data_IF_322385637186
#
_entry.id   IF_322385637186
#
_cell.length_a   1.000
_cell.length_b   1.000
_cell.length_c   1.000
_cell.angle_alpha   90.00
_cell.angle_beta   90.00
_cell.angle_gamma   90.00
#
_symmetry.space_group_name_H-M   'P 1'
#
loop_
_entity.id
_entity.type
_entity.pdbx_description
1 polymer ?
#
# COMPACT_ATOMS: atom_id res chain seq x y z
N UNK A 1 -2.36 9.74 14.70
CA UNK A 1 -1.20 9.41 13.48
C UNK A 1 0.22 9.56 14.12
N UNK A 2 0.92 8.72 13.24
CA UNK A 2 2.22 8.24 13.54
C UNK A 2 3.24 9.17 12.62
N UNK A 3 4.34 9.43 13.29
CA UNK A 3 5.44 9.91 12.21
C UNK A 3 5.86 9.07 10.81
N UNK A 4 5.39 7.87 10.00
CA UNK A 4 5.44 7.04 9.09
C UNK A 4 4.59 7.61 8.29
N UNK A 5 2.98 8.12 8.61
CA UNK A 5 2.41 8.43 7.51
C UNK A 5 2.82 9.85 6.89
N UNK A 6 3.26 10.79 7.91
CA UNK A 6 3.39 12.10 7.33
C UNK A 6 4.86 11.69 6.41
N UNK A 7 5.91 10.81 6.94
CA UNK A 7 6.60 10.60 5.76
C UNK A 7 6.06 9.92 4.33
N UNK A 8 5.74 8.70 4.49
CA UNK A 8 5.01 8.41 3.33
C UNK A 8 4.05 9.27 2.34
N UNK A 9 3.10 10.15 3.31
CA UNK A 9 2.55 11.37 2.27
C UNK A 9 3.64 12.26 1.83
N UNK A 10 4.95 12.51 2.49
CA UNK A 10 5.46 13.56 2.10
C UNK A 10 6.37 12.78 0.83
N UNK A 11 6.54 11.20 0.83
CA UNK A 11 7.05 10.89 -0.96
C UNK A 11 6.36 11.07 -2.04
N UNK A 12 5.71 11.78 -1.98
CA UNK A 12 4.43 12.49 -3.19
C UNK A 12 3.96 11.58 -4.17
N UNK A 13 3.80 10.27 -3.93
CA UNK A 13 2.92 9.43 -4.81
C UNK A 13 1.91 9.59 -4.84
N UNK A 14 1.32 9.52 -5.91
CA UNK A 14 -0.40 9.70 -6.61
C UNK A 14 -1.20 8.56 -6.29
N UNK A 15 -0.83 7.26 -6.10
CA UNK A 15 -1.97 6.43 -6.28
C UNK A 15 -1.41 5.81 -4.57
N UNK A 16 -2.47 5.98 -3.90
CA UNK A 16 -1.90 5.46 -2.37
C UNK A 16 -3.67 4.45 -1.94
N UNK A 17 -2.98 3.16 -1.34
CA UNK A 17 -3.81 2.31 -1.15
C UNK A 17 -3.57 1.62 0.44
N UNK A 18 -4.82 1.30 1.68
CA UNK A 18 -4.57 1.12 2.72
C UNK A 18 -5.83 0.31 2.69
N UNK A 19 -5.50 -0.84 4.03
CA UNK A 19 -6.47 -1.67 4.35
C UNK A 19 -6.93 -1.25 5.57
N UNK A 20 -6.73 -0.18 6.33
CA UNK A 20 -6.60 0.71 7.20
C UNK A 20 -8.01 1.45 7.40
N UNK A 21 -9.00 1.59 8.24
CA UNK A 21 -10.40 2.21 7.89
C UNK A 21 -10.27 3.83 8.91
N UNK A 22 -9.27 3.80 9.51
CA UNK A 22 -8.95 5.19 10.10
C UNK A 22 -8.53 6.00 9.14
N UNK A 23 -8.67 7.60 10.03
CA UNK A 23 -8.49 8.65 9.02
C UNK A 23 -6.83 9.13 9.39
N UNK A 24 -6.12 8.49 9.46
CA UNK A 24 -4.54 8.54 9.88
C UNK A 24 -3.63 9.26 8.98
N UNK A 25 -4.13 8.29 7.71
CA UNK A 25 -3.45 8.45 6.56
C UNK A 25 -4.12 10.00 5.61
N UNK A 26 -5.14 10.10 5.33
CA UNK A 26 -6.37 11.46 5.16
C UNK A 26 -5.73 12.34 5.78
N UNK A 27 -5.39 12.56 7.28
CA UNK A 27 -4.40 13.19 8.19
C UNK A 27 -3.42 14.19 7.85
N UNK A 28 -2.80 12.84 7.64
CA UNK A 28 -1.25 13.13 6.62
C UNK A 28 -0.95 13.77 5.27
N UNK A 29 -2.20 13.04 4.48
CA UNK A 29 -1.79 13.85 2.66
C UNK A 29 -2.52 15.02 2.80
N UNK A 30 -3.93 15.57 3.93
CA UNK A 30 -4.14 17.21 4.12
C UNK A 30 -2.99 17.62 4.36
N UNK A 31 -2.02 17.74 5.39
CA UNK A 31 -0.95 18.19 5.95
C UNK A 31 0.45 18.23 5.49
N UNK A 32 0.28 17.58 3.87
CA UNK A 32 1.42 17.42 2.99
C UNK A 32 0.94 18.22 2.20
N UNK A 33 -0.68 18.08 1.53
CA UNK A 33 -1.12 18.62 0.05
C UNK A 33 -2.08 19.41 -0.06
N UNK A 34 -2.98 19.43 1.62
CA UNK A 34 -3.51 20.44 1.35
C UNK A 34 -5.30 19.56 1.14
N UNK A 35 -6.25 20.09 1.45
CA UNK A 35 -7.11 18.85 1.76
C UNK A 35 -8.12 18.85 0.43
N UNK A 36 -7.60 19.73 -0.57
CA UNK A 36 -8.02 19.60 -1.83
C UNK A 36 -7.02 19.01 -2.87
N UNK A 37 -6.17 18.82 -2.81
CA UNK A 37 -4.90 17.98 -3.28
C UNK A 37 -4.63 16.34 -3.05
N UNK A 38 -6.05 15.85 -3.22
CA UNK A 38 -6.13 14.27 -2.62
C UNK A 38 -7.43 13.70 -2.87
N UNK A 39 -7.85 12.62 -3.31
CA UNK A 39 -9.14 12.13 -3.29
C UNK A 39 -9.19 10.57 -2.73
N UNK A 40 -10.76 10.61 -1.64
CA UNK A 40 -10.39 9.23 -0.98
C UNK A 40 -11.50 8.24 -2.11
N UNK A 41 -11.33 7.17 -2.51
CA UNK A 41 -11.69 6.42 -3.23
C UNK A 41 -12.49 5.25 -2.37
N UNK A 42 -13.92 5.68 -2.20
CA UNK A 42 -14.74 4.80 -1.84
C UNK A 42 -16.14 4.69 -2.64
N UNK A 43 -16.71 5.36 -3.46
CA UNK A 43 -17.66 5.36 -4.49
C UNK A 43 -17.85 6.06 -5.57
N UNK A 44 -16.39 7.03 -5.66
CA UNK A 44 -16.12 7.93 -6.53
C UNK A 44 -15.06 7.86 -7.41
N UNK A 45 -15.38 7.68 -8.39
CA UNK A 45 -14.02 7.38 -9.96
C UNK A 45 -13.27 8.57 -9.40
N UNK A 46 -11.91 7.82 -9.61
CA UNK A 46 -10.67 8.68 -9.44
C UNK A 46 -10.42 9.88 -10.76
N UNK A 47 -10.15 11.04 -10.15
CA UNK A 47 -10.55 12.29 -11.31
C UNK A 47 -9.13 12.32 -11.65
N UNK A 48 -8.19 11.53 -12.71
CA UNK A 48 -6.76 12.10 -13.13
C UNK A 48 -7.17 13.72 -13.27
N UNK A 49 -5.71 14.26 -13.04
CA UNK A 49 -4.53 13.61 -12.59
C UNK A 49 -4.59 13.83 -10.82
N UNK A 50 -5.27 13.92 -10.18
CA UNK A 50 -5.59 13.80 -8.46
C UNK A 50 -5.12 12.58 -8.10
N UNK A 51 -3.90 13.09 -6.49
CA UNK A 51 -3.34 12.31 -6.05
C UNK A 51 -5.09 11.24 -5.63
N UNK A 52 -4.69 9.90 -4.78
CA UNK A 52 -6.29 9.36 -4.23
C UNK A 52 -5.47 8.32 -3.32
N UNK A 53 -6.35 8.16 -2.70
CA UNK A 53 -5.97 7.24 -1.61
C UNK A 53 -7.72 5.92 -1.81
N UNK A 54 -7.27 5.23 -1.89
CA UNK A 54 -7.81 3.71 -1.85
C UNK A 54 -7.92 2.83 -0.76
N UNK A 55 -9.41 2.83 0.22
CA UNK A 55 -9.33 2.18 1.59
C UNK A 55 -10.34 0.75 1.10
N UNK A 56 -9.89 -0.27 1.18
CA UNK A 56 -9.96 -1.47 0.73
C UNK A 56 -10.82 -2.46 1.82
N UNK A 57 -10.82 -2.03 2.86
CA UNK A 57 -11.88 -1.92 3.95
C UNK A 57 -12.26 -1.50 4.70
N UNK A 58 -13.10 -0.10 4.30
CA UNK A 58 -13.90 0.75 3.91
C UNK A 58 -13.27 1.93 5.10
N UNK A 59 -14.22 2.77 5.04
CA UNK A 59 -13.71 3.81 5.62
C UNK A 59 -14.84 4.22 7.53
N UNK A 60 -13.67 4.85 8.61
CA UNK A 60 -14.50 4.90 9.46
C UNK A 60 -15.43 6.17 9.59
N UNK A 61 -15.39 7.31 8.37
CA UNK A 61 -17.04 8.02 8.35
C UNK A 61 -17.60 7.26 7.34
N UNK A 62 -17.91 6.07 7.42
CA UNK A 62 -18.88 5.57 6.36
C UNK A 62 -18.74 3.99 7.14
N UNK A 63 -19.24 3.85 8.69
CA UNK A 63 -19.47 2.71 9.31
C UNK A 63 -20.19 0.91 8.59
N UNK A 64 -20.73 1.78 7.83
CA UNK A 64 -22.11 0.74 7.10
C UNK A 64 -20.86 -0.08 5.51
N UNK A 65 -19.44 0.67 5.51
CA UNK A 65 -18.42 0.26 4.41
C UNK A 65 -17.30 -0.58 5.23
N UNK A 66 -17.17 -0.71 6.35
CA UNK A 66 -16.54 -1.54 7.30
C UNK A 66 -16.56 -3.04 7.22
N UNK A 67 -15.40 -4.01 6.73
CA UNK A 67 -15.34 -5.33 6.02
C UNK A 67 -14.89 -5.81 7.49
N UNK A 68 -15.49 -6.25 8.81
CA UNK A 68 -14.79 -7.23 9.51
C UNK A 68 -15.56 -8.80 10.32
N UNK A 69 -16.46 -8.45 9.57
CA UNK A 69 -17.13 -10.16 10.19
C UNK A 69 -17.45 -10.78 8.93
N UNK A 70 -17.47 -12.11 8.85
CA UNK A 70 -17.91 -12.75 7.15
C UNK A 70 -19.08 -12.67 6.60
N UNK A 71 -20.18 -11.76 7.70
CA UNK A 71 -21.55 -11.52 6.85
C UNK A 71 -21.08 -10.49 6.20
N UNK A 72 -19.91 -9.42 6.52
CA UNK A 72 -19.53 -8.12 5.92
C UNK A 72 -19.05 -8.53 4.53
N UNK A 73 -17.91 -9.37 4.92
CA UNK A 73 -17.36 -9.81 3.71
C UNK A 73 -18.69 -10.39 2.04
N UNK A 74 -19.96 -11.22 2.81
CA UNK A 74 -20.66 -11.71 1.82
C UNK A 74 -21.49 -10.27 1.23
N UNK A 75 -21.45 -9.19 2.14
CA UNK A 75 -22.27 -8.48 1.65
C UNK A 75 -21.66 -7.52 0.60
N UNK A 76 -20.14 -7.01 1.03
CA UNK A 76 -19.38 -6.30 0.52
C UNK A 76 -18.82 -6.72 -0.93
N UNK A 77 -19.17 -8.53 -0.88
CA UNK A 77 -18.16 -9.07 -1.87
C UNK A 77 -18.00 -8.67 -3.35
N UNK A 78 -18.74 -7.50 -3.91
CA UNK A 78 -18.90 -7.04 -5.40
C UNK A 78 -17.78 -6.47 -5.15
N UNK A 79 -17.84 -5.19 -4.34
CA UNK A 79 -16.83 -4.34 -4.45
C UNK A 79 -15.58 -4.70 -3.48
N UNK A 80 -15.35 -5.65 -3.03
CA UNK A 80 -14.12 -6.13 -2.85
C UNK A 80 -13.26 -6.40 -3.78
N UNK A 81 -13.98 -7.11 -4.64
CA UNK A 81 -13.72 -7.93 -6.00
C UNK A 81 -13.09 -6.63 -6.96
N UNK A 82 -14.00 -5.77 -7.14
CA UNK A 82 -13.65 -4.48 -7.58
C UNK A 82 -12.08 -3.97 -7.30
N UNK A 83 -12.03 -3.64 -6.23
CA UNK A 83 -10.92 -3.31 -5.24
C UNK A 83 -9.70 -4.04 -5.25
N UNK A 84 -9.70 -5.41 -5.38
CA UNK A 84 -8.69 -6.47 -5.41
C UNK A 84 -8.43 -5.75 -7.20
N UNK A 85 -9.29 -5.46 -8.16
CA UNK A 85 -8.86 -5.63 -9.38
C UNK A 85 -7.94 -4.48 -9.51
N UNK A 86 -8.57 -3.46 -8.72
CA UNK A 86 -7.47 -2.48 -8.46
C UNK A 86 -6.07 -2.76 -8.53
N UNK A 87 -5.84 -3.63 -7.40
CA UNK A 87 -4.29 -3.53 -6.63
C UNK A 87 -4.18 -4.52 -8.00
N UNK A 88 -4.41 -5.85 -8.72
CA UNK A 88 -4.02 -6.31 -9.43
C UNK A 88 -3.28 -5.76 -10.80
N UNK A 89 -4.30 -4.43 -11.26
CA UNK A 89 -3.92 -3.66 -12.11
C UNK A 89 -2.91 -2.84 -11.78
N UNK A 90 -2.46 -2.23 -10.40
CA UNK A 90 -1.46 -1.17 -10.09
C UNK A 90 -0.31 -2.59 -10.07
N UNK A 91 -0.37 -3.84 -9.49
CA UNK A 91 0.92 -4.68 -9.66
C UNK A 91 0.97 -4.90 -11.08
N UNK A 92 0.48 -5.24 -11.98
CA UNK A 92 0.89 -5.33 -13.58
C UNK A 92 1.18 -3.52 -14.06
N UNK A 93 1.37 -2.45 -13.90
CA UNK A 93 0.93 -1.53 -14.50
C UNK A 93 2.27 -0.47 -13.61
N UNK A 94 2.68 -0.97 -12.41
CA UNK A 94 3.64 0.16 -11.36
C UNK A 94 4.14 -0.93 -10.50
N UNK A 95 5.53 -0.20 -9.57
CA UNK A 95 6.01 -1.26 -8.97
C UNK A 95 5.51 -0.88 -7.40
N UNK A 96 4.88 -1.61 -6.85
CA UNK A 96 4.20 -1.31 -5.07
C UNK A 96 5.44 -1.64 -3.93
N UNK A 97 4.99 -0.58 -3.15
CA UNK A 97 6.33 -0.21 -2.01
C UNK A 97 4.93 -0.76 -1.20
N UNK A 98 5.27 -1.94 -0.36
CA UNK A 98 4.30 -2.05 0.99
C UNK A 98 5.26 -1.68 2.05
N UNK A 99 4.06 -0.89 3.13
CA UNK A 99 5.06 -0.76 4.44
C UNK A 99 3.82 -0.84 5.87
N UNK A 100 4.04 -1.68 6.57
CA UNK A 100 3.35 -1.66 8.10
C UNK A 100 2.66 -3.21 7.40
N UNK A 101 2.32 -3.96 6.47
CA UNK A 101 1.50 -4.70 5.99
C UNK A 101 2.14 -6.44 5.99
N UNK A 102 1.39 -6.89 6.62
CA UNK A 102 1.76 -8.44 6.54
C UNK A 102 1.71 -9.48 6.00
N UNK A 103 1.54 -9.11 4.79
CA UNK A 103 0.96 -10.01 3.52
C UNK A 103 0.01 -11.34 4.24
N UNK A 104 -0.44 -11.56 5.68
CA UNK A 104 -1.05 -12.70 5.63
C UNK A 104 -2.73 -12.94 5.24
N UNK A 105 -3.35 -11.43 4.28
CA UNK A 105 -4.22 -11.74 3.30
C UNK A 105 -4.24 -12.33 2.48
N UNK A 106 -5.41 -13.68 2.19
CA UNK A 106 -5.22 -14.79 0.91
C UNK A 106 -6.03 -14.27 0.03
N UNK A 107 -6.50 -13.60 -0.17
CA UNK A 107 -7.09 -12.22 -1.42
C UNK A 107 -6.06 -11.59 -2.40
N UNK A 108 -5.36 -11.05 -1.10
CA UNK A 108 -4.04 -10.54 -1.92
C UNK A 108 -2.77 -11.45 -2.00
N UNK A 109 -2.74 -12.71 -1.46
CA UNK A 109 -1.62 -13.45 -1.93
C UNK A 109 -2.02 -14.05 -3.29
N UNK A 110 -3.51 -14.38 -3.52
CA UNK A 110 -3.73 -14.87 -4.73
C UNK A 110 -3.99 -13.68 -5.83
N UNK A 111 -3.99 -12.55 -5.59
CA UNK A 111 -4.05 -11.26 -6.60
C UNK A 111 -2.71 -11.47 -7.33
N UNK A 112 -1.40 -11.14 -6.36
CA UNK A 112 -0.39 -11.35 -6.21
C UNK A 112 0.66 -12.56 -7.02
N UNK A 113 0.07 -13.83 -7.20
CA UNK A 113 0.17 -14.72 -7.65
C UNK A 113 -0.53 -14.81 -9.05
N UNK A 114 -1.53 -14.17 -9.19
CA UNK A 114 -2.50 -13.85 -10.32
C UNK A 114 -1.58 -13.10 -11.43
N UNK A 115 -0.92 -11.84 -10.71
CA UNK A 115 -0.28 -10.65 -11.35
C UNK A 115 0.93 -11.64 -12.12
N UNK A 116 1.81 -12.40 -11.14
CA UNK A 116 3.17 -13.29 -11.52
C UNK A 116 2.79 -14.07 -12.38
N UNK A 117 2.06 -14.97 -12.80
CA UNK A 117 1.78 -15.43 -14.33
C UNK A 117 1.11 -14.62 -15.14
N UNK A 118 0.29 -13.77 -15.38
CA UNK A 118 0.76 -12.94 -16.32
C UNK A 118 2.03 -12.08 -17.01
N UNK A 119 2.53 -11.72 -15.77
CA UNK A 119 3.69 -11.40 -16.22
C UNK A 119 5.27 -12.12 -16.58
N UNK A 120 5.05 -13.12 -16.35
CA UNK A 120 5.56 -14.72 -16.87
C UNK A 120 5.04 -15.12 -18.19
N UNK A 121 4.01 -14.42 -18.86
CA UNK A 121 3.76 -15.12 -20.11
C UNK A 121 4.32 -13.45 -21.60
N UNK A 122 4.83 -12.15 -20.91
CA UNK A 122 5.10 -11.13 -21.13
C UNK A 122 6.53 -11.84 -22.67
N UNK A 123 6.16 -11.44 -23.55
CA UNK A 123 7.31 -11.60 -24.55
C UNK A 123 8.68 -10.73 -24.19
N UNK A 124 8.67 -9.68 -23.38
CA UNK A 124 9.85 -9.01 -23.23
C UNK A 124 10.05 -9.69 -21.49
N UNK A 125 11.90 -9.34 -20.98
CA UNK A 125 11.58 -10.19 -19.79
C UNK A 125 11.07 -8.63 -18.74
N UNK A 126 10.12 -8.97 -18.51
CA UNK A 126 9.64 -8.08 -17.06
C UNK A 126 11.04 -8.20 -16.00
N UNK A 127 10.93 -7.46 -15.55
CA UNK A 127 11.67 -8.00 -13.66
C UNK A 127 11.08 -8.79 -13.27
N UNK A 128 11.65 -9.61 -12.89
CA UNK A 128 11.28 -10.53 -11.65
C UNK A 128 10.55 -10.26 -10.75
N UNK A 129 10.70 -9.30 -10.16
CA UNK A 129 9.70 -8.16 -8.75
C UNK A 129 9.23 -7.20 -9.13
N UNK A 130 8.19 -7.25 -8.60
CA UNK A 130 7.04 -6.06 -9.37
C UNK A 130 6.66 -5.43 -7.28
N UNK A 131 7.02 -6.20 -6.11
CA UNK A 131 6.73 -4.83 -5.30
C UNK A 131 7.82 -5.32 -3.91
N UNK A 132 7.82 -3.88 -3.34
CA UNK A 132 9.15 -4.11 -2.74
C UNK A 132 7.91 -4.17 -1.32
N UNK A 133 8.38 -4.99 -0.52
CA UNK A 133 8.23 -4.48 1.10
C UNK A 133 9.35 -4.73 1.90
N UNK A 134 8.50 -3.52 3.09
CA UNK A 134 9.59 -2.78 4.12
C UNK A 134 8.57 -3.73 4.81
N UNK A 135 9.72 -4.62 5.61
CA UNK A 135 9.11 -5.48 6.66
C UNK A 135 9.90 -4.94 8.08
N UNK A 136 9.15 -5.59 9.40
CA UNK A 136 9.93 -4.74 10.60
C UNK A 136 11.48 -5.77 10.70
N UNK A 137 11.09 -7.00 10.69
CA UNK A 137 12.16 -8.18 10.56
C UNK A 137 11.26 -9.63 9.39
N UNK A 138 12.41 -10.53 9.56
CA UNK A 138 11.88 -11.34 8.18
C UNK A 138 10.38 -12.46 8.33
N UNK A 139 10.39 -12.83 9.73
CA UNK A 139 8.92 -13.29 10.18
C UNK A 139 8.05 -12.24 10.49
N UNK A 140 8.07 -10.99 10.04
CA UNK A 140 6.92 -10.29 10.15
C UNK A 140 5.75 -10.31 9.27
N UNK A 141 6.80 -10.45 8.38
CA UNK A 141 5.57 -11.03 6.87
C UNK A 141 5.75 -12.20 6.46
N UNK A 142 4.49 -12.91 5.65
CA UNK A 142 4.42 -13.79 4.66
C UNK A 142 5.44 -13.72 3.72
N UNK A 143 6.23 -14.52 3.39
CA UNK A 143 6.86 -15.03 2.11
C UNK A 143 6.00 -14.51 0.73
N UNK A 144 5.95 -13.95 -0.09
CA UNK A 144 5.48 -14.13 -1.19
C UNK A 144 6.99 -13.95 -2.63
N UNK A 145 6.24 -14.97 -3.32
CA UNK A 145 7.35 -15.20 -4.55
C UNK A 145 6.86 -14.28 -5.82
N UNK A 146 8.09 -13.00 -6.06
CA UNK A 146 7.83 -11.68 -6.97
C UNK A 146 7.54 -10.29 -6.00
N UNK A 147 7.99 -10.67 -4.72
CA UNK A 147 8.13 -9.38 -4.30
C UNK A 147 8.99 -9.66 -3.35
N UNK A 148 10.34 -8.52 -3.59
CA UNK A 148 11.29 -8.09 -2.99
C UNK A 148 11.01 -7.76 -1.29
N UNK A 149 11.55 -8.75 0.05
CA UNK A 149 11.42 -8.07 1.35
C UNK A 149 12.42 -7.76 1.51
N UNK A 150 12.19 -6.13 2.20
CA UNK A 150 13.46 -5.64 2.89
C UNK A 150 13.26 -5.72 4.65
N UNK A 151 13.80 -6.40 5.67
CA UNK A 151 13.81 -6.20 6.59
C UNK A 151 14.55 -4.76 7.20
N UNK A 152 14.10 -3.96 8.32
CA UNK A 152 14.48 -3.20 8.94
C UNK A 152 15.79 -3.80 10.13
N UNK A 153 15.18 -5.29 10.55
CA UNK A 153 16.45 -5.43 11.38
C UNK A 153 16.28 -7.00 11.41
N UNK A 154 17.26 -7.64 11.12
CA UNK A 154 17.33 -9.52 11.36
C UNK A 154 16.62 -9.83 12.65
N UNK A 155 17.08 -8.89 13.55
CA UNK A 155 16.06 -9.37 15.24
C UNK A 155 14.42 -9.09 15.52
N UNK A 156 14.18 -10.11 16.30
CA UNK A 156 12.50 -9.71 16.35
C UNK A 156 12.51 -8.51 17.10
N UNK A 157 12.98 -7.10 17.60
CA UNK A 157 13.33 -6.30 18.45
C UNK A 157 12.21 -5.25 17.25
N UNK A 158 11.16 -5.54 17.37
CA UNK A 158 9.82 -5.14 16.47
C UNK A 158 10.05 -3.16 17.10
N UNK A 159 10.16 -2.68 18.45
CA UNK A 159 10.48 -0.89 18.69
C UNK A 159 11.90 -0.73 17.73
N UNK A 160 12.66 -1.33 18.35
CA UNK A 160 13.98 -1.02 17.15
C UNK A 160 13.97 -0.80 15.55
N UNK A 161 13.40 -2.13 15.47
CA UNK A 161 12.96 -2.47 13.55
C UNK A 161 11.88 -1.04 13.38
N UNK A 162 10.87 -0.71 14.16
CA UNK A 162 10.09 0.19 13.73
C UNK A 162 10.43 1.68 13.65
N UNK A 163 11.69 1.84 14.73
CA UNK A 163 12.73 3.05 14.67
C UNK A 163 13.34 3.56 13.18
N UNK A 164 13.86 1.81 13.00
CA UNK A 164 14.88 1.61 12.12
C UNK A 164 13.53 2.13 10.77
N UNK A 165 12.94 1.56 10.42
CA UNK A 165 11.64 2.01 9.32
C UNK A 165 11.95 3.77 9.53
N UNK A 166 11.15 4.26 10.72
CA UNK A 166 11.02 5.66 10.46
C UNK A 166 12.33 6.31 9.67
N UNK A 167 13.75 6.14 10.37
CA UNK A 167 14.99 6.62 9.74
C UNK A 167 14.72 6.15 8.16
N UNK A 168 14.23 5.04 8.27
CA UNK A 168 14.88 4.45 6.45
C UNK A 168 13.70 5.51 5.86
N UNK A 169 12.42 5.74 5.76
CA UNK A 169 11.58 6.27 5.37
C UNK A 169 11.63 8.00 5.11
N UNK A 170 12.64 8.71 6.33
CA UNK A 170 12.98 10.13 6.23
C UNK A 170 13.94 10.11 5.56
N UNK A 171 15.18 9.10 5.21
CA UNK A 171 15.83 9.10 4.02
C UNK A 171 15.27 9.13 2.87
N UNK A 172 14.36 7.83 2.35
CA UNK A 172 13.96 7.95 0.83
C UNK A 172 12.90 9.12 0.84
N UNK A 173 12.14 10.12 1.75
CA UNK A 173 11.30 11.03 1.38
C UNK A 173 12.23 12.32 1.33
N UNK A 174 13.60 12.34 1.81
CA UNK A 174 14.20 13.59 1.95
C UNK A 174 15.33 12.81 0.18
N UNK A 175 15.52 12.01 -0.26
CA UNK A 175 15.89 11.90 -1.58
C UNK A 175 14.60 11.93 -2.70
N UNK A 176 13.53 11.34 -2.31
CA UNK A 176 12.36 11.40 -3.00
C UNK A 176 12.33 13.16 -3.66
N UNK A 177 12.33 13.94 -2.24
CA UNK A 177 12.33 15.68 -2.54
C UNK A 177 13.65 16.26 -3.55
N UNK A 178 14.76 15.92 -4.00
CA UNK A 178 15.54 16.37 -3.91
C UNK A 178 15.95 15.70 -5.55
N UNK A 179 14.31 14.98 -6.20
CA UNK A 179 14.57 14.54 -7.30
C UNK A 179 15.94 13.56 -8.17
N UNK A 180 15.91 12.76 -9.11
CA UNK A 180 17.27 11.82 -9.60
C UNK A 180 18.27 12.96 -9.91
N UNK A 181 18.95 12.52 -9.11
CA UNK A 181 20.70 13.57 -9.22
C UNK A 181 20.92 12.81 -10.90
N UNK A 182 20.73 13.68 -12.02
CA UNK A 182 21.32 13.45 -12.97
C UNK A 182 23.02 13.13 -13.27
#
# INVERSE_FOLDING_TARGET
MSPAHLLLAGLGVRQNVTTNYDLAYESALSGTRGTDGYQTLARELAVQPKTWLLKIHGDARRPDSIVLTTSDYARLESEHRAMLAVIETLLLTSHLLFVGYSLEDDDFTEAADRVRRIRALADEPSEDHFATVLALHPDSVKPQVGLTTIPMLESTDTLAAARRLEIFLDRVSWAAARGPTL
#
